data_IF_723666041901
#
_entry.id   IF_723666041901
#
_cell.length_a   1.000
_cell.length_b   1.000
_cell.length_c   1.000
_cell.angle_alpha   90.00
_cell.angle_beta   90.00
_cell.angle_gamma   90.00
#
_symmetry.space_group_name_H-M   'P 1'
#
loop_
_entity.id
_entity.type
_entity.pdbx_description
1 polymer ?
#
# COMPACT_ATOMS: atom_id res chain seq x y z
N UNK A 1 -15.06 15.09 -4.63
CA UNK A 1 -14.08 15.04 -3.31
C UNK A 1 -14.26 13.67 -2.94
N UNK A 2 -13.05 13.21 -2.12
CA UNK A 2 -13.08 11.64 -2.13
C UNK A 2 -13.41 11.97 -0.44
N UNK A 3 -13.81 10.62 0.27
CA UNK A 3 -13.82 10.50 1.50
C UNK A 3 -13.02 10.85 2.38
N UNK A 4 -12.81 11.53 4.08
CA UNK A 4 -12.10 11.49 4.44
C UNK A 4 -11.48 11.16 5.91
N UNK A 5 -10.62 10.88 6.48
CA UNK A 5 -10.64 10.12 7.63
C UNK A 5 -11.43 10.76 9.06
N UNK A 6 -12.51 10.60 8.89
CA UNK A 6 -13.24 10.82 10.01
C UNK A 6 -14.29 9.75 10.74
N UNK A 7 -13.57 8.57 10.72
CA UNK A 7 -14.31 7.43 10.98
C UNK A 7 -14.10 7.11 12.71
N UNK A 8 -13.29 7.73 13.08
CA UNK A 8 -12.93 7.93 14.44
C UNK A 8 -14.33 8.97 15.23
N UNK A 9 -15.00 10.27 14.65
CA UNK A 9 -15.40 10.82 14.91
C UNK A 9 -16.90 10.47 14.87
N UNK A 10 -17.10 9.25 14.38
CA UNK A 10 -18.70 8.31 14.62
C UNK A 10 -18.74 7.98 16.07
N UNK A 11 -17.76 8.12 16.57
CA UNK A 11 -17.64 7.85 18.19
C UNK A 11 -18.65 6.07 18.40
N UNK A 12 -18.70 5.42 17.94
CA UNK A 12 -19.18 4.10 17.57
C UNK A 12 -18.42 2.87 17.76
N UNK A 13 -16.85 3.39 17.59
CA UNK A 13 -15.96 2.70 17.19
C UNK A 13 -15.08 2.55 18.89
N UNK A 14 -15.77 3.37 19.46
CA UNK A 14 -15.10 2.87 20.81
C UNK A 14 -14.99 1.97 21.43
N UNK A 15 -13.93 1.32 22.24
CA UNK A 15 -14.09 -0.15 22.53
C UNK A 15 -14.07 -1.02 21.69
N UNK A 16 -14.05 -0.91 20.60
CA UNK A 16 -13.58 -2.34 19.51
C UNK A 16 -12.13 -2.55 19.24
N UNK A 17 -11.75 -3.35 18.66
CA UNK A 17 -10.47 -3.42 17.84
C UNK A 17 -10.70 -2.76 16.77
N UNK A 18 -9.32 -2.13 16.64
CA UNK A 18 -9.18 -1.61 15.17
C UNK A 18 -8.63 -2.29 14.22
N UNK A 19 -9.82 -2.57 13.15
CA UNK A 19 -9.21 -3.30 11.63
C UNK A 19 -9.45 -2.82 10.66
N UNK A 20 -8.69 -3.26 9.69
CA UNK A 20 -8.62 -2.45 8.20
C UNK A 20 -9.68 -3.06 7.46
N UNK A 21 -11.16 -2.75 7.52
CA UNK A 21 -12.63 -2.95 6.99
C UNK A 21 -12.51 -2.00 5.93
N UNK A 22 -13.55 -2.38 5.02
CA UNK A 22 -13.92 -1.68 4.03
C UNK A 22 -13.78 0.14 4.01
N UNK A 23 -14.56 -0.08 5.26
CA UNK A 23 -14.35 1.74 5.47
C UNK A 23 -13.26 2.20 5.88
N UNK A 24 -12.29 1.61 6.70
CA UNK A 24 -11.11 2.21 6.65
C UNK A 24 -10.00 2.07 5.53
N UNK A 25 -10.20 1.02 4.80
CA UNK A 25 -9.36 0.99 3.62
C UNK A 25 -10.07 2.07 3.01
N UNK A 26 -11.39 2.23 2.44
CA UNK A 26 -11.36 3.52 1.27
C UNK A 26 -10.89 5.21 1.93
N UNK A 27 -10.33 5.30 3.03
CA UNK A 27 -9.92 6.47 3.83
C UNK A 27 -8.36 6.34 3.75
N UNK A 28 -7.77 5.58 3.71
CA UNK A 28 -6.57 4.63 4.15
C UNK A 28 -5.33 5.60 4.10
N UNK A 29 -5.65 6.13 2.80
CA UNK A 29 -4.59 6.53 1.98
C UNK A 29 -4.75 8.47 2.56
N UNK A 30 -5.59 8.83 2.58
CA UNK A 30 -6.02 10.09 3.46
C UNK A 30 -5.34 9.78 4.99
N UNK A 31 -6.03 8.79 5.41
CA UNK A 31 -5.31 8.98 6.90
C UNK A 31 -3.66 8.94 7.08
N UNK A 32 -2.81 8.18 5.76
CA UNK A 32 -1.92 7.99 6.25
C UNK A 32 -1.02 8.89 6.07
N UNK A 33 -1.37 9.62 4.60
CA UNK A 33 -0.85 10.95 4.31
C UNK A 33 -0.80 12.43 5.27
N UNK A 34 -1.74 12.42 6.42
CA UNK A 34 -2.49 13.29 7.09
C UNK A 34 -1.62 12.71 8.44
N UNK A 35 -1.26 11.71 8.65
CA UNK A 35 -0.95 11.07 10.27
C UNK A 35 0.65 10.18 10.14
N UNK A 36 1.65 10.14 9.30
CA UNK A 36 2.32 10.03 9.15
C UNK A 36 3.43 11.07 8.07
N UNK A 37 4.67 11.58 9.48
CA UNK A 37 5.30 12.60 8.77
C UNK A 37 6.17 12.04 7.89
N UNK A 38 6.79 12.68 6.94
CA UNK A 38 7.41 12.27 5.91
C UNK A 38 7.24 10.59 5.31
N UNK A 39 6.06 10.77 5.13
CA UNK A 39 5.22 9.24 3.99
C UNK A 39 5.63 9.40 2.91
N UNK A 40 5.76 10.39 1.83
CA UNK A 40 6.03 10.70 0.70
C UNK A 40 7.60 10.97 0.87
N UNK A 41 8.38 11.11 1.39
CA UNK A 41 9.50 11.20 1.05
C UNK A 41 10.06 9.74 1.39
N UNK A 42 9.64 8.94 2.77
CA UNK A 42 10.30 7.11 2.67
C UNK A 42 9.61 7.14 1.66
N UNK A 43 8.45 6.79 1.03
CA UNK A 43 8.20 6.51 -0.43
C UNK A 43 9.02 6.48 -1.85
N UNK A 44 9.95 8.11 -1.82
CA UNK A 44 11.16 8.14 -2.69
C UNK A 44 12.22 7.45 -2.33
N UNK A 45 12.43 6.88 -0.79
CA UNK A 45 13.57 6.59 -0.83
C UNK A 45 13.77 4.88 -1.14
N UNK A 46 12.20 4.72 -0.77
CA UNK A 46 11.88 3.05 -1.11
C UNK A 46 12.17 3.33 -2.96
N UNK A 47 11.87 3.35 -3.78
CA UNK A 47 12.48 3.99 -4.86
C UNK A 47 13.51 3.65 -5.04
N UNK A 48 13.92 4.76 -4.77
CA UNK A 48 15.99 5.03 -4.96
C UNK A 48 16.28 3.75 -4.46
N UNK A 49 16.28 3.44 -3.26
CA UNK A 49 16.29 2.16 -3.19
C UNK A 49 16.45 0.71 -4.25
N UNK A 50 15.06 0.36 -5.22
CA UNK A 50 14.62 -0.18 -5.58
C UNK A 50 15.68 -0.26 -7.38
N UNK A 51 16.11 1.20 -7.22
CA UNK A 51 16.61 1.37 -8.71
C UNK A 51 17.84 0.85 -8.36
N UNK A 52 18.84 0.94 -7.04
CA UNK A 52 20.03 0.50 -6.95
C UNK A 52 20.40 -0.31 -6.30
N UNK A 53 19.47 -1.20 -6.01
CA UNK A 53 19.93 -2.25 -5.27
C UNK A 53 19.21 -3.79 -5.41
N UNK A 54 17.54 -3.40 -6.34
CA UNK A 54 17.22 -5.03 -7.03
C UNK A 54 18.05 -5.69 -8.00
N UNK A 55 17.61 -6.79 -7.50
CA UNK A 55 18.60 -8.03 -8.79
C UNK A 55 17.42 -8.50 -9.38
N UNK A 56 17.26 -8.60 -10.33
CA UNK A 56 16.88 -9.74 -11.64
C UNK A 56 16.57 -11.16 -10.54
N UNK A 57 15.60 -11.70 -11.18
CA UNK A 57 15.35 -13.23 -10.55
C UNK A 57 15.46 -13.39 -8.42
N UNK A 58 15.20 -12.06 -8.24
CA UNK A 58 14.76 -12.36 -6.92
C UNK A 58 13.41 -11.65 -6.50
N UNK A 59 13.13 -12.30 -4.93
CA UNK A 59 11.68 -11.79 -4.62
C UNK A 59 11.66 -10.66 -3.77
N UNK A 60 10.81 -9.51 -3.79
CA UNK A 60 10.48 -8.17 -3.14
C UNK A 60 9.54 -8.40 -2.13
N UNK A 61 9.48 -8.50 -0.64
CA UNK A 61 8.32 -8.91 0.01
C UNK A 61 8.23 -7.16 0.31
N UNK A 62 6.66 -7.63 0.28
CA UNK A 62 5.66 -6.28 0.73
C UNK A 62 5.32 -6.46 1.87
N UNK A 63 5.52 -6.81 3.08
CA UNK A 63 4.51 -7.32 4.55
C UNK A 63 3.98 -6.22 4.95
N UNK A 64 2.72 -6.75 4.88
CA UNK A 64 1.70 -5.32 5.41
C UNK A 64 1.42 -4.29 4.72
N UNK A 65 1.26 -4.72 3.72
CA UNK A 65 1.09 -4.04 2.32
C UNK A 65 0.21 -2.92 1.84
N UNK A 66 -0.80 -3.28 2.70
CA UNK A 66 -2.04 -2.28 2.28
C UNK A 66 -2.89 -2.37 0.84
N UNK A 67 -2.48 -0.81 0.68
CA UNK A 67 -2.80 -0.63 -0.50
C UNK A 67 -2.25 -0.57 -1.62
N UNK A 68 -1.00 -1.06 -1.37
CA UNK A 68 0.42 -1.08 -1.96
C UNK A 68 1.63 0.23 -2.37
N UNK A 69 1.26 0.67 -1.74
CA UNK A 69 2.20 2.23 -1.79
C UNK A 69 3.77 1.73 -1.86
N UNK A 70 3.92 0.85 -1.09
CA UNK A 70 5.52 0.82 -1.28
C UNK A 70 5.68 -0.17 -2.71
N UNK A 71 5.30 -1.17 -2.80
CA UNK A 71 4.83 -2.25 -4.08
C UNK A 71 5.05 -1.54 -5.38
N UNK A 72 4.25 0.01 -5.41
CA UNK A 72 4.70 0.86 -6.70
C UNK A 72 5.79 1.37 -6.05
N UNK A 73 6.38 2.00 -5.48
CA UNK A 73 7.07 2.73 -5.14
C UNK A 73 8.61 2.01 -5.92
N UNK A 74 8.43 0.72 -5.41
CA UNK A 74 9.65 -0.14 -6.01
C UNK A 74 9.41 -0.67 -7.13
N UNK A 75 8.46 -0.97 -7.63
CA UNK A 75 8.16 -0.35 -9.57
C UNK A 75 8.84 0.56 -10.24
N UNK A 76 8.34 1.49 -9.63
CA UNK A 76 9.05 2.54 -10.21
C UNK A 76 10.55 2.85 -10.06
N UNK A 77 11.26 2.28 -9.50
CA UNK A 77 12.54 2.36 -9.07
C UNK A 77 13.23 0.83 -10.03
N UNK A 78 12.70 -0.11 -10.00
CA UNK A 78 12.91 -1.34 -10.56
C UNK A 78 11.47 -1.72 -11.45
N UNK A 79 11.11 -1.41 -12.81
CA UNK A 79 10.11 -1.96 -12.96
C UNK A 79 9.55 -3.42 -13.67
N UNK A 80 10.92 -4.16 -13.32
CA UNK A 80 10.71 -5.93 -13.54
C UNK A 80 10.75 -6.44 -12.15
N UNK A 81 10.63 -5.33 -11.54
CA UNK A 81 10.85 -6.57 -9.81
C UNK A 81 9.38 -7.22 -9.78
N UNK A 82 9.96 -8.44 -8.85
CA UNK A 82 8.96 -9.42 -8.61
C UNK A 82 8.30 -9.21 -7.26
N UNK A 83 7.20 -8.99 -6.74
CA UNK A 83 6.32 -8.36 -5.75
C UNK A 83 5.78 -9.54 -5.33
N UNK A 84 6.14 -9.50 -3.90
CA UNK A 84 4.75 -10.27 -3.53
C UNK A 84 4.50 -9.59 -2.04
N UNK A 85 3.54 -9.29 -1.94
CA UNK A 85 2.37 -8.36 -1.45
C UNK A 85 1.71 -9.14 -0.20
N UNK A 86 1.80 -8.93 0.83
CA UNK A 86 1.06 -9.41 2.18
C UNK A 86 0.70 -9.07 3.19
N UNK A 87 -0.81 -8.87 2.86
CA UNK A 87 -2.02 -8.40 4.13
C UNK A 87 -2.89 -9.29 4.44
N UNK A 88 -2.89 -8.76 6.19
CA UNK A 88 -4.00 -10.14 6.77
C UNK A 88 -5.27 -9.34 6.21
N UNK A 89 -5.64 -8.29 5.88
CA UNK A 89 -6.60 -7.70 5.53
C UNK A 89 -6.89 -7.79 4.06
N UNK A 90 -8.05 -8.93 3.94
CA UNK A 90 -9.00 -9.08 2.11
C UNK A 90 -9.70 -7.77 1.91
N UNK A 91 -9.59 -6.87 2.26
CA UNK A 91 -10.25 -5.45 2.12
C UNK A 91 -9.45 -4.60 1.62
N UNK A 92 -7.73 -5.06 1.67
CA UNK A 92 -7.03 -3.70 1.81
C UNK A 92 -6.25 -4.75 0.32
N UNK A 93 -6.28 -6.06 0.15
CA UNK A 93 -5.42 -6.88 -0.95
C UNK A 93 -6.47 -6.97 -1.97
N UNK A 94 -8.16 -6.89 -1.86
CA UNK A 94 -8.53 -6.51 -2.45
C UNK A 94 -8.49 -5.54 -3.60
N UNK A 95 -8.46 -3.74 -2.69
CA UNK A 95 -8.47 -2.71 -3.62
C UNK A 95 -7.22 -2.40 -3.97
N UNK A 96 -6.01 -3.41 -3.19
CA UNK A 96 -4.18 -3.23 -3.80
C UNK A 96 -4.45 -3.89 -5.23
N UNK A 97 -4.96 -4.80 -5.35
CA UNK A 97 -5.15 -5.71 -6.81
C UNK A 97 -5.95 -4.77 -7.56
N UNK A 98 -7.29 -4.47 -7.34
CA UNK A 98 -8.16 -3.12 -8.18
C UNK A 98 -6.96 -2.02 -8.96
N UNK A 99 -6.12 -1.23 -8.00
CA UNK A 99 -5.07 -0.21 -8.34
C UNK A 99 -4.34 -0.99 -9.23
N UNK A 100 -3.56 -2.11 -8.73
CA UNK A 100 -2.93 -2.84 -10.22
C UNK A 100 -3.11 -3.25 -11.53
N UNK A 101 -4.25 -3.45 -11.32
CA UNK A 101 -4.80 -3.85 -12.77
C UNK A 101 -4.20 -2.98 -14.16
N UNK A 102 -4.03 -1.29 -13.08
CA UNK A 102 -4.10 -0.53 -13.85
C UNK A 102 -2.43 -0.06 -14.51
N UNK A 103 -1.89 -0.83 -14.06
CA UNK A 103 -0.53 -1.07 -14.15
C UNK A 103 0.04 -1.51 -15.34
N UNK A 104 1.24 -1.14 -16.26
CA UNK A 104 1.77 -1.52 -17.15
C UNK A 104 2.37 -3.03 -17.17
N UNK A 105 2.59 -3.75 -15.93
CA UNK A 105 3.07 -4.87 -15.41
C UNK A 105 2.41 -5.33 -14.74
N UNK A 106 1.27 -6.10 -14.62
CA UNK A 106 0.22 -6.43 -12.97
C UNK A 106 1.22 -7.96 -12.80
N UNK A 107 1.34 -8.19 -13.74
CA UNK A 107 2.24 -9.83 -13.50
C UNK A 107 3.60 -9.72 -12.44
N UNK A 108 3.99 -8.45 -12.16
CA UNK A 108 5.03 -8.30 -11.19
C UNK A 108 4.62 -8.29 -9.85
N UNK A 109 2.86 -8.53 -9.45
CA UNK A 109 2.74 -8.43 -8.17
C UNK A 109 2.04 -9.63 -7.65
N UNK A 110 2.16 -10.10 -6.87
CA UNK A 110 1.01 -11.43 -6.33
C UNK A 110 0.86 -11.70 -4.67
N UNK A 111 -0.26 -11.60 -4.69
CA UNK A 111 -0.60 -11.39 -3.48
C UNK A 111 -0.39 -12.81 -2.74
#
# INVERSE_FOLDING_TARGET
MGKQDNIYEKGNLSGLPFTFNEEVTEVFEDMIKRSVPGYRTSLKIITHYAKNFYKDDTNCYDIGCSLGASSFSILQGANKAKIIAIDKSEAMIDECGRKFKKYKNPSSLTF
#
